data_IF_414269257916
#
_entry.id   IF_414269257916
#
_cell.length_a   1.000
_cell.length_b   1.000
_cell.length_c   1.000
_cell.angle_alpha   90.00
_cell.angle_beta   90.00
_cell.angle_gamma   90.00
#
_symmetry.space_group_name_H-M   'P 1'
#
loop_
_entity.id
_entity.type
_entity.pdbx_description
1 polymer ?
#
# COMPACT_ATOMS: atom_id res chain seq x y z
N UNK A 1 8.49 -31.83 -22.59
CA UNK A 1 9.80 -31.41 -21.28
C UNK A 1 9.43 -30.12 -21.11
N UNK A 2 8.09 -30.09 -20.03
CA UNK A 2 8.16 -28.57 -19.54
C UNK A 2 8.56 -28.71 -17.86
N UNK A 3 9.61 -27.52 -17.88
CA UNK A 3 9.78 -27.70 -16.26
C UNK A 3 9.19 -26.92 -15.45
N UNK A 4 8.51 -27.22 -14.20
CA UNK A 4 7.54 -26.77 -13.44
C UNK A 4 8.28 -25.40 -12.95
N UNK A 5 8.83 -24.61 -12.36
CA UNK A 5 9.23 -23.56 -11.92
C UNK A 5 8.73 -23.51 -10.34
N UNK A 6 8.17 -24.76 -9.21
CA UNK A 6 7.58 -24.47 -8.05
C UNK A 6 8.67 -23.62 -7.53
N UNK A 7 8.00 -22.26 -6.97
CA UNK A 7 8.68 -21.09 -5.81
C UNK A 7 8.75 -21.57 -4.86
N UNK A 8 9.95 -22.09 -4.51
CA UNK A 8 10.13 -22.69 -2.95
C UNK A 8 10.44 -21.82 -2.24
N UNK A 9 9.61 -21.02 -2.13
CA UNK A 9 9.86 -20.34 -0.35
C UNK A 9 10.92 -20.79 0.84
N UNK A 10 12.20 -20.90 0.24
CA UNK A 10 12.82 -20.92 1.63
C UNK A 10 12.88 -19.95 2.39
N UNK A 11 12.40 -19.80 3.76
CA UNK A 11 12.38 -19.24 4.81
C UNK A 11 13.72 -18.78 4.98
N UNK A 12 14.46 -17.90 5.22
CA UNK A 12 15.53 -17.26 5.79
C UNK A 12 15.10 -17.02 6.77
N UNK A 13 15.20 -18.11 8.01
CA UNK A 13 15.57 -17.84 9.05
C UNK A 13 16.82 -16.76 9.68
N UNK A 14 16.61 -15.54 9.71
CA UNK A 14 17.54 -14.98 10.44
C UNK A 14 17.64 -15.42 11.41
N UNK A 15 18.61 -16.08 12.13
CA UNK A 15 18.84 -16.59 13.46
C UNK A 15 19.99 -14.76 14.11
N UNK A 16 19.18 -13.86 14.58
CA UNK A 16 19.42 -13.00 15.05
C UNK A 16 19.80 -13.28 16.37
N UNK A 17 20.99 -13.46 16.63
CA UNK A 17 21.63 -13.75 18.10
C UNK A 17 21.83 -12.59 18.80
N UNK A 18 20.52 -12.63 19.61
CA UNK A 18 20.23 -10.89 20.57
C UNK A 18 21.02 -11.60 21.35
N UNK A 19 22.48 -11.18 22.10
CA UNK A 19 22.84 -10.96 23.29
C UNK A 19 21.95 -10.27 24.38
N UNK A 20 21.41 -11.37 25.49
CA UNK A 20 20.42 -10.95 26.22
C UNK A 20 20.70 -10.16 27.01
N UNK A 21 20.50 -8.59 26.70
CA UNK A 21 19.96 -7.35 27.46
C UNK A 21 18.87 -6.91 27.46
N UNK A 22 18.66 -7.94 28.68
CA UNK A 22 16.83 -7.71 28.88
C UNK A 22 16.50 -6.51 29.20
N UNK A 23 16.36 -5.27 28.40
CA UNK A 23 15.04 -4.36 28.46
C UNK A 23 13.94 -4.60 29.28
N UNK A 24 14.05 -4.16 30.69
CA UNK A 24 12.44 -4.26 30.87
C UNK A 24 11.71 -3.18 29.87
N UNK A 25 10.95 -3.74 28.89
CA UNK A 25 9.94 -3.00 28.40
C UNK A 25 8.77 -3.36 29.05
N UNK A 26 7.85 -1.61 29.21
CA UNK A 26 6.95 -1.57 30.38
C UNK A 26 5.22 -2.85 29.41
N UNK A 27 5.00 -3.97 30.70
CA UNK A 27 4.38 -5.10 29.20
C UNK A 27 2.89 -3.53 29.50
N UNK A 28 1.54 -3.29 28.40
CA UNK A 28 1.07 -2.49 28.16
C UNK A 28 -0.53 -3.27 28.52
N UNK A 29 -0.28 -4.48 27.71
CA UNK A 29 -1.44 -5.53 28.00
C UNK A 29 -1.36 -6.87 28.02
N UNK A 30 -1.95 -7.79 28.51
CA UNK A 30 -1.92 -9.42 29.05
C UNK A 30 -2.32 -10.22 29.52
N UNK A 31 -2.51 -10.94 30.09
CA UNK A 31 -3.15 -12.14 31.26
C UNK A 31 -1.88 -13.04 31.34
N UNK A 32 -2.51 -13.47 32.90
CA UNK A 32 -1.34 -14.61 33.65
C UNK A 32 -2.42 -15.56 33.90
N UNK A 33 -1.96 -17.11 34.16
CA UNK A 33 -2.39 -18.44 34.46
C UNK A 33 -1.72 -18.54 35.66
N UNK A 34 -1.89 -19.61 36.30
CA UNK A 34 -1.52 -20.28 37.49
C UNK A 34 -0.28 -21.05 36.71
N UNK A 35 -0.09 -20.91 35.36
CA UNK A 35 1.20 -21.93 34.51
C UNK A 35 2.12 -20.43 34.18
N UNK A 36 2.05 -19.82 34.00
CA UNK A 36 2.75 -18.06 33.63
C UNK A 36 2.02 -16.84 33.31
N UNK A 37 2.86 -16.14 32.32
CA UNK A 37 1.84 -15.26 31.97
C UNK A 37 2.20 -14.74 30.23
N UNK A 38 1.56 -13.72 29.54
CA UNK A 38 1.88 -13.48 28.49
C UNK A 38 1.39 -12.23 28.30
N UNK A 39 2.67 -11.16 27.94
CA UNK A 39 2.45 -9.96 27.74
C UNK A 39 3.13 -9.33 26.58
N UNK A 40 2.49 -8.19 25.88
CA UNK A 40 2.72 -7.14 24.43
C UNK A 40 3.45 -5.64 25.26
N UNK A 41 4.16 -4.81 24.47
CA UNK A 41 4.32 -3.60 24.66
C UNK A 41 3.46 -3.02 24.06
N UNK A 42 2.54 -3.20 22.80
CA UNK A 42 2.07 -2.15 22.19
C UNK A 42 0.56 -2.90 22.33
N UNK A 43 -0.69 -2.82 22.07
CA UNK A 43 -2.00 -3.12 21.89
C UNK A 43 -2.62 -2.25 20.80
N UNK A 44 -2.12 -1.09 19.92
CA UNK A 44 -2.60 -0.44 19.00
C UNK A 44 -1.12 -0.11 18.26
N UNK A 45 -1.30 -0.27 16.93
CA UNK A 45 -0.07 -0.27 16.06
C UNK A 45 -0.78 0.40 14.88
N UNK A 46 0.41 1.18 14.35
CA UNK A 46 0.15 1.85 13.41
C UNK A 46 1.19 1.09 12.58
N UNK A 47 1.24 0.60 10.84
CA UNK A 47 2.14 -0.08 10.35
C UNK A 47 2.68 0.58 9.13
N UNK A 48 3.91 0.75 8.77
CA UNK A 48 4.31 1.01 7.35
C UNK A 48 4.49 0.12 6.43
N UNK A 49 4.27 0.84 4.82
CA UNK A 49 5.59 0.30 4.06
C UNK A 49 6.69 0.58 3.67
N UNK A 50 7.21 1.25 3.87
CA UNK A 50 8.84 1.18 4.07
C UNK A 50 9.31 0.67 5.28
N UNK A 51 9.06 0.72 6.39
CA UNK A 51 9.88 0.48 7.85
C UNK A 51 8.84 -0.40 8.70
N UNK A 52 9.41 -1.51 8.95
CA UNK A 52 8.96 -2.59 10.02
C UNK A 52 8.83 -2.10 11.68
N UNK A 53 7.34 -2.24 11.89
CA UNK A 53 7.12 -1.46 13.43
C UNK A 53 7.64 -3.12 14.28
N UNK A 54 8.36 -3.16 15.13
CA UNK A 54 8.58 -4.15 16.59
C UNK A 54 7.22 -3.81 17.20
N UNK A 55 6.48 -5.28 17.34
CA UNK A 55 5.98 -6.02 18.67
C UNK A 55 7.20 -6.69 19.20
N UNK A 56 6.86 -6.47 20.62
CA UNK A 56 7.64 -7.58 21.43
C UNK A 56 6.59 -8.09 22.41
N UNK A 57 6.91 -9.55 22.51
CA UNK A 57 5.58 -10.65 23.02
C UNK A 57 6.82 -10.95 24.23
N UNK A 58 6.31 -10.90 25.43
CA UNK A 58 6.74 -11.15 26.51
C UNK A 58 6.33 -12.06 27.52
N UNK A 59 6.85 -12.22 28.18
CA UNK A 59 5.99 -13.57 29.62
C UNK A 59 6.80 -14.28 30.51
N UNK A 60 6.30 -14.98 31.42
CA UNK A 60 7.03 -15.85 32.05
C UNK A 60 6.34 -17.48 31.83
N UNK A 61 6.97 -18.36 31.98
CA UNK A 61 6.35 -19.49 32.50
C UNK A 61 6.67 -20.52 34.17
N UNK A 62 5.76 -20.36 34.95
CA UNK A 62 5.96 -20.85 36.21
C UNK A 62 7.01 -22.16 35.71
N UNK A 63 7.92 -22.77 36.82
CA UNK A 63 8.32 -24.13 36.56
C UNK A 63 8.89 -24.96 35.15
N UNK A 64 9.46 -23.88 34.30
CA UNK A 64 10.42 -23.79 33.33
C UNK A 64 11.38 -24.77 33.25
N UNK A 65 10.97 -25.82 31.89
CA UNK A 65 12.11 -26.80 31.74
C UNK A 65 12.83 -26.42 30.77
N UNK A 66 14.03 -25.86 30.71
CA UNK A 66 15.20 -25.53 30.08
C UNK A 66 15.21 -25.70 28.62
N UNK A 67 14.98 -25.81 27.72
CA UNK A 67 15.38 -26.32 26.41
C UNK A 67 14.00 -26.63 25.79
N UNK A 68 12.56 -26.39 26.98
CA UNK A 68 11.26 -26.61 26.25
C UNK A 68 10.82 -25.58 25.52
N UNK A 69 10.21 -25.91 24.66
CA UNK A 69 9.17 -24.62 23.57
C UNK A 69 8.22 -24.04 24.24
N UNK A 70 7.82 -22.76 24.19
CA UNK A 70 6.65 -22.02 24.25
C UNK A 70 6.03 -21.96 22.78
N UNK A 71 5.23 -22.19 23.00
CA UNK A 71 3.95 -21.89 21.67
C UNK A 71 3.02 -20.70 21.61
N UNK A 72 3.18 -19.42 20.70
CA UNK A 72 2.68 -18.50 20.66
C UNK A 72 1.90 -18.65 19.35
N UNK A 73 0.73 -18.91 19.83
CA UNK A 73 -0.64 -18.86 18.73
C UNK A 73 -0.81 -17.42 18.14
N UNK A 74 -0.72 -16.85 17.40
CA UNK A 74 -1.40 -15.18 16.64
C UNK A 74 -2.66 -15.68 15.60
N UNK A 75 -3.41 -15.29 16.11
CA UNK A 75 -5.24 -15.35 14.75
C UNK A 75 -5.10 -14.10 14.47
N UNK A 76 -4.77 -14.51 12.65
CA UNK A 76 -5.46 -13.37 11.64
C UNK A 76 -6.64 -12.99 11.44
N UNK A 77 -6.81 -11.66 10.79
CA UNK A 77 -8.48 -11.42 11.24
C UNK A 77 -8.94 -12.41 9.83
N UNK A 78 -8.44 -12.79 9.18
CA UNK A 78 -9.27 -14.37 8.42
C UNK A 78 -9.23 -15.05 9.11
N UNK A 79 -9.01 -15.60 10.25
CA UNK A 79 -9.16 -16.78 11.18
C UNK A 79 -7.55 -17.76 10.94
N UNK A 80 -7.26 -17.50 10.02
CA UNK A 80 -5.99 -18.45 9.58
C UNK A 80 -4.90 -18.36 11.13
N UNK A 81 -3.96 -18.88 11.51
CA UNK A 81 -2.96 -18.92 12.60
C UNK A 81 -1.56 -18.75 11.94
N UNK A 82 -0.97 -17.57 12.97
CA UNK A 82 0.58 -18.03 12.91
C UNK A 82 1.30 -18.30 13.68
N UNK A 83 1.92 -19.36 14.19
CA UNK A 83 2.49 -19.88 15.55
C UNK A 83 4.17 -19.57 15.35
N UNK A 84 4.20 -19.45 16.18
CA UNK A 84 5.62 -18.72 16.62
C UNK A 84 6.58 -19.86 18.04
N UNK A 85 7.69 -19.73 17.75
CA UNK A 85 8.28 -20.80 18.93
C UNK A 85 9.24 -20.27 19.87
N UNK A 86 9.11 -20.09 20.96
CA UNK A 86 10.31 -19.97 21.91
C UNK A 86 10.40 -20.26 22.80
N UNK A 87 11.70 -20.15 23.13
CA UNK A 87 12.39 -20.26 24.61
C UNK A 87 12.62 -19.15 25.80
N UNK A 88 12.55 -20.10 26.93
CA UNK A 88 12.73 -18.82 28.19
C UNK A 88 14.44 -19.21 28.59
N UNK A 89 14.59 -18.51 29.88
CA UNK A 89 15.53 -18.35 30.12
C UNK A 89 14.99 -19.44 31.44
N UNK A 90 16.52 -19.41 32.52
CA UNK A 90 16.23 -20.39 33.44
C UNK A 90 15.04 -19.87 34.73
N UNK A 91 15.28 -18.55 34.75
CA UNK A 91 14.20 -18.03 35.59
C UNK A 91 12.67 -18.24 34.94
N UNK A 92 12.33 -18.59 34.21
CA UNK A 92 11.21 -18.96 33.47
C UNK A 92 10.40 -17.71 31.99
N UNK A 93 11.62 -16.53 31.99
CA UNK A 93 11.38 -15.29 31.63
C UNK A 93 11.41 -15.37 29.74
N UNK A 94 10.86 -15.03 29.10
CA UNK A 94 10.65 -15.02 27.66
C UNK A 94 10.79 -13.69 27.10
N UNK A 95 11.03 -13.46 26.00
CA UNK A 95 10.84 -12.27 25.30
C UNK A 95 11.06 -12.58 23.78
N UNK A 96 10.29 -11.87 22.94
CA UNK A 96 10.27 -12.72 21.14
C UNK A 96 9.94 -11.39 20.63
N UNK A 97 10.50 -10.33 20.19
CA UNK A 97 10.43 -9.81 19.11
C UNK A 97 9.63 -10.07 17.51
N UNK A 98 8.06 -9.37 17.37
CA UNK A 98 7.68 -9.49 15.85
C UNK A 98 8.03 -8.40 14.95
N UNK A 99 8.13 -8.68 14.04
CA UNK A 99 8.31 -7.60 12.51
C UNK A 99 6.89 -7.53 11.79
N UNK A 100 6.44 -6.31 12.34
CA UNK A 100 4.93 -6.15 11.80
C UNK A 100 5.19 -4.90 10.44
N UNK A 101 5.10 -5.89 9.22
CA UNK A 101 5.20 -5.09 7.96
C UNK A 101 4.19 -5.12 7.17
N UNK A 102 3.89 -4.67 5.79
CA UNK A 102 2.73 -4.18 4.36
C UNK A 102 2.26 -5.75 4.95
N UNK A 103 2.45 -6.69 4.93
CA UNK A 103 2.23 -7.67 4.94
C UNK A 103 0.94 -8.72 5.97
N UNK A 104 1.01 -7.38 6.72
CA UNK A 104 0.06 -7.44 8.01
C UNK A 104 -0.94 -6.85 7.79
N UNK A 105 -2.30 -7.02 7.45
CA UNK A 105 -3.70 -6.81 7.55
C UNK A 105 -4.22 -5.54 8.51
N UNK A 106 -4.56 -4.57 8.36
CA UNK A 106 -5.62 -3.76 9.47
C UNK A 106 -6.37 -4.91 10.07
N UNK A 107 -6.80 -4.91 11.52
CA UNK A 107 -7.52 -5.98 12.49
C UNK A 107 -6.88 -6.06 13.90
N UNK A 108 -7.15 -7.01 14.40
CA UNK A 108 -7.45 -7.36 15.69
C UNK A 108 -6.38 -8.49 15.79
N UNK A 109 -5.60 -9.13 16.02
CA UNK A 109 -4.75 -9.92 16.09
C UNK A 109 -4.96 -10.96 17.85
N UNK A 110 -5.72 -11.21 18.30
CA UNK A 110 -5.24 -12.28 19.73
C UNK A 110 -3.97 -13.14 19.38
N UNK A 111 -3.65 -13.02 21.05
CA UNK A 111 -2.64 -14.12 20.87
C UNK A 111 -2.53 -15.44 22.15
N UNK A 112 -2.42 -16.35 22.01
CA UNK A 112 -2.83 -17.41 22.93
C UNK A 112 -1.17 -18.11 23.17
N UNK A 113 -0.86 -18.15 24.43
CA UNK A 113 0.61 -18.85 24.49
C UNK A 113 0.36 -20.21 25.40
N UNK A 114 1.38 -21.06 25.02
CA UNK A 114 1.05 -22.29 25.81
C UNK A 114 2.45 -22.78 25.83
N UNK A 115 2.12 -23.34 27.33
CA UNK A 115 3.69 -24.51 27.12
C UNK A 115 3.44 -25.63 27.87
N UNK A 116 3.65 -27.27 27.49
CA UNK A 116 3.33 -28.37 27.43
C UNK A 116 2.03 -28.43 27.55
N UNK A 117 1.24 -27.78 26.35
CA UNK A 117 -0.22 -28.16 26.36
C UNK A 117 -1.40 -27.12 27.63
N UNK A 118 -0.67 -26.29 28.51
CA UNK A 118 -1.11 -25.34 29.20
C UNK A 118 -1.15 -24.07 28.95
N UNK A 119 -2.54 -23.39 28.74
CA UNK A 119 -2.49 -22.01 28.84
C UNK A 119 -1.19 -21.48 29.83
N UNK A 120 -0.50 -20.28 29.14
CA UNK A 120 0.12 -19.94 30.30
C UNK A 120 -0.39 -18.32 30.43
N UNK A 121 -0.96 -17.66 29.01
CA UNK A 121 -1.32 -16.48 29.17
C UNK A 121 -1.86 -15.82 27.67
N UNK A 122 -2.73 -14.90 27.30
CA UNK A 122 -3.66 -14.62 26.64
C UNK A 122 -3.14 -13.00 26.26
N UNK A 123 -2.77 -12.60 24.97
CA UNK A 123 -2.86 -11.04 24.68
C UNK A 123 -4.02 -10.57 23.65
N UNK A 124 -3.67 -9.18 23.25
CA UNK A 124 -4.28 -8.75 22.04
C UNK A 124 -3.70 -7.82 21.29
N UNK A 125 -3.24 -7.10 20.11
CA UNK A 125 -3.12 -5.93 19.98
C UNK A 125 -3.76 -6.19 18.26
N UNK A 126 -3.87 -4.76 17.99
CA UNK A 126 -4.52 -4.07 16.96
C UNK A 126 -3.62 -3.19 15.65
N UNK A 127 -3.55 -3.64 14.44
CA UNK A 127 -3.44 -2.91 13.56
C UNK A 127 -4.62 -1.84 13.39
N UNK A 128 -4.06 -0.34 12.82
CA UNK A 128 -5.44 0.50 13.11
C UNK A 128 -5.16 1.15 11.88
N UNK A 129 -6.21 1.22 11.28
CA UNK A 129 -5.56 2.42 10.05
C UNK A 129 -5.74 3.88 10.27
N UNK A 130 -4.92 4.58 10.07
CA UNK A 130 -4.57 6.01 9.90
C UNK A 130 -5.32 6.64 9.89
N UNK A 131 -6.77 7.26 10.67
CA UNK A 131 -8.15 8.40 10.03
C UNK A 131 -7.12 9.56 9.91
N UNK A 132 -7.56 9.98 8.74
CA UNK A 132 -6.62 11.38 7.89
C UNK A 132 -8.12 12.97 8.09
N UNK A 133 -8.77 12.45 9.25
CA UNK A 133 -10.34 13.64 9.37
C UNK A 133 -9.63 14.24 10.62
N UNK A 134 -8.84 13.91 11.39
CA UNK A 134 -8.08 14.91 12.88
C UNK A 134 -6.88 14.90 12.95
N UNK A 135 -5.59 14.80 11.71
CA UNK A 135 -4.63 15.21 12.16
C UNK A 135 -4.54 16.62 12.17
N UNK A 136 -3.98 17.33 13.28
CA UNK A 136 -3.80 18.78 13.43
C UNK A 136 -2.38 19.12 12.80
N UNK A 137 -2.73 20.27 11.81
CA UNK A 137 -1.66 21.17 10.80
C UNK A 137 -1.54 22.57 11.12
N UNK A 138 -0.92 22.56 11.59
CA UNK A 138 -0.06 24.07 11.82
C UNK A 138 -0.10 24.86 10.64
N UNK A 139 -0.93 25.56 9.89
CA UNK A 139 -0.56 26.37 8.87
C UNK A 139 0.04 28.00 8.49
N UNK A 140 0.62 27.62 10.41
CA UNK A 140 1.52 29.18 10.31
C UNK A 140 2.75 29.01 10.19
N UNK A 141 3.10 27.51 10.07
CA UNK A 141 4.75 26.99 10.03
C UNK A 141 5.12 26.95 8.44
N UNK A 142 3.85 26.62 7.49
CA UNK A 142 4.02 26.21 6.40
C UNK A 142 3.09 26.40 5.16
N UNK A 143 3.01 25.97 4.08
CA UNK A 143 2.17 25.80 3.32
C UNK A 143 2.41 24.52 2.30
N UNK A 144 1.60 23.54 1.95
CA UNK A 144 1.55 22.54 0.60
C UNK A 144 0.43 22.54 -0.47
N UNK A 145 1.12 22.38 -1.29
CA UNK A 145 0.35 22.39 -2.14
C UNK A 145 0.59 21.08 -3.34
N UNK A 146 -0.67 20.23 -4.41
CA UNK A 146 -0.46 19.35 -4.87
C UNK A 146 -0.32 20.32 -6.09
N UNK A 147 0.37 19.50 -7.13
CA UNK A 147 0.11 19.93 -8.88
C UNK A 147 -1.21 18.93 -9.59
N UNK A 148 -1.56 18.11 -9.25
CA UNK A 148 -2.72 17.55 -9.39
C UNK A 148 -3.46 16.53 -8.51
N UNK A 149 -4.56 16.94 -8.44
CA UNK A 149 -5.62 16.43 -7.22
C UNK A 149 -6.34 14.51 -7.75
N UNK A 150 -6.02 14.40 -9.18
CA UNK A 150 -6.31 12.86 -9.91
C UNK A 150 -5.34 13.08 -10.45
N UNK A 151 -4.75 11.57 -10.25
CA UNK A 151 -3.16 11.13 -11.19
C UNK A 151 -4.00 9.78 -11.62
N UNK A 152 -3.75 9.59 -12.96
CA UNK A 152 -4.50 8.30 -13.47
C UNK A 152 -3.42 7.57 -14.16
N UNK A 153 -2.77 6.45 -13.77
CA UNK A 153 -1.80 5.64 -14.29
C UNK A 153 -2.12 4.66 -15.33
N UNK A 154 -1.52 4.10 -16.83
CA UNK A 154 -2.00 3.29 -17.34
C UNK A 154 -0.62 2.26 -17.08
N UNK A 155 -1.24 0.82 -16.61
CA UNK A 155 0.19 -0.03 -17.10
C UNK A 155 1.03 0.09 -16.07
N UNK A 156 2.58 -0.26 -16.62
CA UNK A 156 3.52 -0.10 -15.88
C UNK A 156 4.47 1.35 -15.89
N UNK A 157 3.10 2.52 -16.57
CA UNK A 157 4.32 3.83 -16.48
C UNK A 157 4.86 4.00 -15.26
N UNK A 158 5.82 5.02 -15.09
CA UNK A 158 6.37 5.41 -14.25
C UNK A 158 5.76 6.88 -13.57
N UNK A 159 4.62 7.17 -13.04
CA UNK A 159 4.11 8.28 -12.45
C UNK A 159 4.91 9.10 -11.48
N UNK A 160 4.41 9.94 -10.94
CA UNK A 160 5.11 10.88 -10.12
C UNK A 160 4.14 12.38 -9.68
N UNK A 161 3.79 11.87 -8.29
CA UNK A 161 2.68 12.94 -7.76
C UNK A 161 4.08 14.36 -7.20
N UNK A 162 3.72 15.35 -8.13
CA UNK A 162 4.66 16.61 -7.40
C UNK A 162 4.02 17.24 -6.51
N UNK A 163 4.48 17.46 -5.41
CA UNK A 163 4.14 18.45 -4.34
C UNK A 163 4.88 19.58 -4.09
N UNK A 164 4.16 20.76 -3.70
CA UNK A 164 5.31 21.98 -3.42
C UNK A 164 4.83 22.57 -2.24
N UNK A 165 5.86 23.46 -1.67
CA UNK A 165 5.12 24.09 -0.15
C UNK A 165 6.60 24.89 -0.25
N UNK A 166 6.15 25.76 1.35
CA UNK A 166 7.09 26.39 2.09
C UNK A 166 7.09 26.61 3.38
N UNK A 167 8.15 26.75 4.11
CA UNK A 167 8.16 26.52 5.28
C UNK A 167 9.23 27.81 5.81
N UNK A 168 8.16 28.31 6.72
CA UNK A 168 8.98 30.20 7.35
C UNK A 168 10.06 29.38 8.22
N UNK A 169 10.78 30.14 8.47
CA UNK A 169 12.24 29.89 9.03
C UNK A 169 13.07 28.77 8.91
N UNK A 170 13.13 27.78 7.46
CA UNK A 170 13.63 26.74 7.44
C UNK A 170 15.40 26.44 7.59
N UNK A 171 15.37 25.77 8.40
CA UNK A 171 17.50 25.55 8.36
C UNK A 171 17.35 24.91 7.11
N UNK A 172 18.18 25.34 6.36
CA UNK A 172 19.04 24.69 5.06
C UNK A 172 19.46 23.09 5.52
N UNK A 173 19.35 22.08 4.78
CA UNK A 173 19.64 21.15 4.81
C UNK A 173 18.82 19.95 6.13
N UNK A 174 18.25 20.68 6.57
CA UNK A 174 16.94 20.12 7.43
C UNK A 174 16.08 18.82 7.25
N UNK A 175 15.86 18.14 7.35
CA UNK A 175 14.73 16.76 6.58
C UNK A 175 13.31 17.48 7.06
N UNK A 176 12.41 17.35 5.87
CA UNK A 176 11.12 17.78 5.62
C UNK A 176 10.31 16.33 5.51
N UNK A 177 9.64 15.88 5.85
CA UNK A 177 9.33 14.37 6.12
C UNK A 177 7.66 14.70 5.46
N UNK A 178 6.86 13.96 4.26
CA UNK A 178 6.37 13.45 3.91
C UNK A 178 6.04 12.40 4.07
N UNK A 179 4.51 12.19 5.29
CA UNK A 179 3.81 11.04 5.23
C UNK A 179 2.63 11.07 4.41
N UNK A 180 3.12 9.42 3.68
CA UNK A 180 1.89 9.74 2.73
C UNK A 180 1.00 8.20 3.28
N UNK A 181 -0.26 9.18 3.75
CA UNK A 181 -1.19 8.00 3.34
C UNK A 181 -1.72 6.67 2.64
N UNK A 182 -1.92 5.86 2.43
CA UNK A 182 -2.55 5.12 1.71
C UNK A 182 -4.23 4.99 1.40
N UNK A 183 -5.12 3.84 0.81
CA UNK A 183 -6.29 4.14 0.66
C UNK A 183 -6.58 2.94 2.03
N UNK A 184 -5.72 2.13 1.74
CA UNK A 184 -5.86 1.02 3.19
C UNK A 184 -5.29 1.34 4.72
N UNK A 185 -4.65 2.49 4.77
CA UNK A 185 -4.68 2.82 5.80
C UNK A 185 -3.18 3.03 6.24
N UNK A 186 -2.71 2.21 5.46
CA UNK A 186 -0.85 2.35 5.57
C UNK A 186 -0.31 3.35 5.29
N UNK A 187 0.82 3.27 5.62
CA UNK A 187 1.68 4.69 5.56
C UNK A 187 2.91 4.84 5.29
N UNK A 188 3.61 5.96 4.36
CA UNK A 188 4.94 5.39 3.94
C UNK A 188 5.34 6.71 3.55
N UNK A 189 6.42 7.07 4.19
CA UNK A 189 7.10 8.33 4.24
C UNK A 189 8.48 8.41 3.41
N UNK A 190 8.49 10.23 2.90
CA UNK A 190 9.26 10.09 1.66
C UNK A 190 10.25 11.64 2.52
N UNK A 191 11.13 11.59 2.67
CA UNK A 191 12.31 12.67 3.39
C UNK A 191 13.04 13.14 2.14
N UNK A 192 13.01 14.41 2.09
CA UNK A 192 13.95 15.45 1.29
C UNK A 192 14.33 16.89 2.42
N UNK A 193 14.79 17.60 1.01
CA UNK A 193 15.56 18.45 1.58
C UNK A 193 14.59 19.76 0.86
N UNK A 194 14.50 21.07 1.85
CA UNK A 194 14.31 22.47 1.39
C UNK A 194 15.64 23.53 0.49
N UNK A 195 15.15 24.37 -0.47
CA UNK A 195 16.09 25.27 -0.64
C UNK A 195 15.95 26.24 1.03
N UNK A 196 16.89 27.39 0.45
CA UNK A 196 17.44 28.02 1.59
C UNK A 196 16.27 29.06 1.73
N UNK A 197 15.21 29.60 1.24
CA UNK A 197 14.08 30.63 0.96
C UNK A 197 13.04 29.66 1.78
N UNK A 198 12.91 28.53 2.08
CA UNK A 198 11.94 27.49 2.64
C UNK A 198 11.13 27.03 1.69
N UNK A 199 11.24 27.38 0.15
CA UNK A 199 10.83 26.27 -1.00
C UNK A 199 11.30 25.10 -0.97
N UNK A 200 10.32 24.23 -1.17
CA UNK A 200 10.63 22.56 -1.53
C UNK A 200 9.66 21.92 -2.77
N UNK A 201 10.32 21.45 -3.14
CA UNK A 201 9.38 20.19 -4.40
C UNK A 201 9.94 19.00 -4.19
N UNK A 202 8.74 18.10 -4.17
CA UNK A 202 8.80 16.72 -4.08
C UNK A 202 8.34 15.83 -5.07
N UNK A 203 9.15 15.11 -6.04
CA UNK A 203 8.86 14.02 -6.64
C UNK A 203 8.10 12.54 -6.13
N UNK A 204 7.24 12.26 -5.85
CA UNK A 204 6.97 11.17 -5.28
C UNK A 204 6.13 9.85 -6.12
N UNK A 205 7.19 9.11 -6.65
CA UNK A 205 7.28 8.16 -7.28
C UNK A 205 6.11 7.13 -6.95
N UNK A 206 5.12 7.02 -7.84
CA UNK A 206 3.70 6.09 -7.60
C UNK A 206 4.37 4.37 -7.91
N UNK A 207 4.45 3.94 -6.49
CA UNK A 207 4.72 2.24 -6.97
C UNK A 207 3.86 1.71 -7.57
N UNK A 208 3.74 0.23 -8.46
CA UNK A 208 3.48 -0.58 -9.17
C UNK A 208 2.46 -1.26 -8.01
N UNK A 209 2.69 -1.32 -6.67
CA UNK A 209 2.13 -2.03 -5.85
C UNK A 209 0.91 -1.07 -5.08
N UNK A 210 0.70 0.35 -5.27
CA UNK A 210 -0.20 1.08 -5.09
C UNK A 210 -1.30 0.93 -5.03
N UNK A 211 -2.44 0.79 -4.28
CA UNK A 211 -3.55 0.65 -5.09
C UNK A 211 -4.27 2.03 -5.66
N UNK A 212 -5.19 1.59 -6.07
CA UNK A 212 -6.42 3.12 -6.40
C UNK A 212 -7.08 3.26 -5.06
N UNK A 213 -7.48 4.60 -4.99
CA UNK A 213 -8.70 5.24 -4.32
C UNK A 213 -7.57 6.15 -3.76
N UNK A 214 -8.35 7.32 -2.39
CA UNK A 214 -7.94 8.04 -2.26
C UNK A 214 -6.59 8.41 -1.02
N UNK A 215 -5.55 8.47 -1.45
CA UNK A 215 -4.16 8.98 -0.55
C UNK A 215 -3.95 10.36 0.09
N UNK A 216 -3.80 10.42 1.07
CA UNK A 216 -3.50 11.98 1.80
C UNK A 216 -1.37 12.11 2.22
N UNK A 217 -1.49 13.25 1.66
CA UNK A 217 0.30 13.73 2.06
C UNK A 217 0.23 14.67 2.75
N UNK A 218 0.94 14.05 4.31
CA UNK A 218 0.89 15.07 5.50
C UNK A 218 2.35 15.61 5.43
N UNK A 219 2.69 17.04 5.59
CA UNK A 219 4.16 17.15 5.48
C UNK A 219 4.40 17.96 6.90
N UNK A 220 5.52 17.15 7.30
CA UNK A 220 6.04 17.72 8.92
C UNK A 220 7.56 18.16 8.77
N UNK A 221 7.99 19.01 9.83
CA UNK A 221 9.15 19.86 10.06
C UNK A 221 9.18 19.72 11.50
N UNK A 222 10.47 19.72 11.91
CA UNK A 222 11.09 19.31 13.60
C UNK A 222 9.82 18.64 14.31
N UNK A 223 9.32 17.40 13.55
CA UNK A 223 8.12 16.65 14.30
C UNK A 223 7.10 17.62 14.54
N UNK A 224 6.39 19.14 13.58
CA UNK A 224 5.45 19.60 13.52
C UNK A 224 4.92 19.15 12.09
N UNK A 225 3.47 18.83 12.24
CA UNK A 225 2.93 18.81 10.90
C UNK A 225 2.04 20.52 10.41
N UNK A 226 2.69 20.65 9.15
CA UNK A 226 2.36 22.14 8.97
C UNK A 226 1.57 21.93 7.84
N UNK A 227 1.44 21.08 6.75
CA UNK A 227 0.29 21.21 5.57
C UNK A 227 0.20 19.59 5.53
N UNK A 228 -1.52 19.47 5.01
CA UNK A 228 -2.02 18.31 4.02
C UNK A 228 -2.47 18.41 2.80
N UNK A 229 -2.24 17.68 2.52
CA UNK A 229 -3.05 17.59 0.71
C UNK A 229 -3.59 16.26 0.51
N UNK A 230 -4.42 16.27 -0.48
CA UNK A 230 -5.16 14.51 -0.86
C UNK A 230 -5.08 14.74 -2.33
N UNK A 231 -5.24 13.26 -3.06
CA UNK A 231 -5.24 13.15 -4.38
C UNK A 231 -6.03 11.72 -4.18
N UNK A 232 -6.49 11.54 -5.31
CA UNK A 232 -6.77 9.84 -6.14
C UNK A 232 -5.90 9.96 -7.01
N UNK A 233 -5.77 8.27 -6.72
CA UNK A 233 -4.79 7.99 -7.97
C UNK A 233 -5.78 6.34 -8.49
N UNK A 234 -5.92 6.57 -9.82
CA UNK A 234 -6.61 5.43 -10.73
C UNK A 234 -5.47 5.08 -11.86
N UNK A 235 -5.41 3.61 -11.15
CA UNK A 235 -4.66 2.82 -12.52
C UNK A 235 -5.36 2.05 -12.94
N UNK A 236 -5.40 2.03 -14.27
CA UNK A 236 -5.82 1.65 -15.38
C UNK A 236 -5.32 0.23 -15.63
N UNK A 237 -6.14 -0.83 -15.42
CA UNK A 237 -4.93 -2.29 -16.07
C UNK A 237 -5.81 -2.74 -16.98
N UNK A 238 -5.03 -2.47 -18.08
CA UNK A 238 -6.22 -3.01 -19.68
C UNK A 238 -5.18 -4.65 -19.68
N UNK A 239 -6.60 -5.51 -19.54
CA UNK A 239 -6.17 -6.83 -19.63
C UNK A 239 -5.40 -7.32 -20.79
N UNK A 240 -4.76 -8.26 -20.65
CA UNK A 240 -3.04 -8.57 -21.46
C UNK A 240 -4.14 -9.55 -23.35
N UNK A 241 -4.95 -10.05 -22.54
CA UNK A 241 -5.46 -10.30 -24.18
C UNK A 241 -6.25 -9.76 -24.57
N UNK A 242 -6.33 -8.23 -24.41
CA UNK A 242 -7.07 -6.72 -25.50
C UNK A 242 -6.35 -6.49 -26.74
N UNK A 243 -5.04 -6.91 -26.39
CA UNK A 243 -4.05 -6.55 -27.48
C UNK A 243 -3.80 -6.98 -28.45
N UNK A 244 -4.52 -8.45 -28.55
CA UNK A 244 -4.77 -9.29 -29.62
C UNK A 244 -6.03 -8.76 -30.20
N UNK A 245 -6.82 -8.09 -29.57
CA UNK A 245 -8.31 -7.46 -30.03
C UNK A 245 -8.08 -6.17 -30.94
N UNK A 246 -7.01 -5.38 -30.57
CA UNK A 246 -6.72 -4.63 -31.02
C UNK A 246 -6.09 -4.70 -32.35
N UNK A 247 -5.20 -5.29 -32.26
CA UNK A 247 -3.85 -5.84 -33.13
C UNK A 247 -5.10 -6.38 -34.47
N UNK A 248 -6.34 -6.95 -34.16
CA UNK A 248 -6.89 -7.55 -35.39
C UNK A 248 -7.83 -6.16 -35.88
N UNK A 249 -8.28 -5.69 -34.72
CA UNK A 249 -8.98 -4.40 -35.08
C UNK A 249 -7.93 -3.25 -36.36
N UNK A 250 -6.91 -3.16 -35.51
CA UNK A 250 -6.11 -1.90 -36.82
C UNK A 250 -5.30 -2.75 -37.77
N UNK A 251 -4.76 -3.91 -38.17
CA UNK A 251 -5.02 -4.91 -38.99
C UNK A 251 -5.89 -5.00 -40.28
N UNK A 252 -7.49 -4.31 -39.90
CA UNK A 252 -8.91 -4.71 -40.44
C UNK A 252 -9.38 -6.42 -40.24
N UNK A 253 -9.43 -6.90 -39.33
CA UNK A 253 -9.64 -8.05 -39.89
C UNK A 253 -10.81 -8.44 -38.34
N UNK A 254 -11.42 -7.54 -37.58
CA UNK A 254 -12.45 -7.04 -37.08
C UNK A 254 -12.99 -5.47 -37.14
N UNK A 255 -14.26 -5.38 -37.53
CA UNK A 255 -15.27 -4.21 -38.06
C UNK A 255 -15.08 -3.28 -36.91
N UNK A 256 -15.42 -2.26 -37.14
CA UNK A 256 -15.31 -0.66 -36.38
C UNK A 256 -16.29 -0.97 -34.85
N UNK A 257 -17.72 -1.70 -35.11
CA UNK A 257 -18.48 -2.43 -34.40
C UNK A 257 -18.09 -3.19 -33.53
N UNK A 258 -17.62 -4.39 -34.05
CA UNK A 258 -17.02 -4.98 -33.24
C UNK A 258 -15.74 -4.95 -32.01
N UNK A 259 -14.88 -3.99 -32.21
CA UNK A 259 -14.37 -3.42 -31.33
C UNK A 259 -14.44 -2.67 -30.65
N UNK A 260 -15.74 -1.95 -30.90
CA UNK A 260 -16.46 -0.66 -30.23
C UNK A 260 -17.53 -1.50 -29.35
N UNK A 261 -17.82 -2.61 -29.60
CA UNK A 261 -18.62 -3.25 -28.35
C UNK A 261 -17.47 -3.52 -27.44
N UNK A 262 -16.65 -4.32 -27.83
CA UNK A 262 -15.28 -4.72 -26.84
C UNK A 262 -15.30 -3.85 -25.82
N UNK A 263 -14.81 -2.58 -26.50
CA UNK A 263 -14.31 -1.86 -25.13
C UNK A 263 -15.81 -1.55 -24.47
N UNK A 264 -17.08 -1.08 -25.00
CA UNK A 264 -18.18 -0.70 -24.12
C UNK A 264 -18.11 -1.79 -22.95
N UNK A 265 -18.09 -3.31 -23.39
CA UNK A 265 -18.27 -4.29 -22.38
C UNK A 265 -17.03 -4.32 -21.54
N UNK A 266 -15.66 -3.88 -21.85
CA UNK A 266 -14.82 -3.60 -20.72
C UNK A 266 -14.97 -2.58 -19.69
N UNK A 267 -16.13 -1.48 -20.23
CA UNK A 267 -16.16 -0.30 -19.60
C UNK A 267 -17.25 -0.44 -18.74
N UNK A 268 -18.43 -1.02 -18.97
CA UNK A 268 -19.90 -1.93 -18.61
C UNK A 268 -19.45 -2.49 -17.34
N UNK A 269 -18.47 -3.64 -17.44
CA UNK A 269 -17.96 -4.74 -16.89
C UNK A 269 -16.59 -4.36 -15.49
N UNK A 270 -16.14 -2.91 -15.24
CA UNK A 270 -15.74 -2.31 -15.02
C UNK A 270 -14.25 -3.41 -14.70
N UNK A 271 -13.84 -3.76 -15.80
CA UNK A 271 -12.46 -4.40 -15.87
C UNK A 271 -11.53 -3.17 -16.35
N UNK A 272 -12.04 -1.91 -17.21
CA UNK A 272 -11.12 -1.20 -17.85
C UNK A 272 -12.15 0.72 -17.09
N UNK A 273 -11.74 1.39 -16.08
CA UNK A 273 -11.71 2.44 -15.74
C UNK A 273 -11.52 3.36 -16.62
N UNK A 274 -12.33 4.02 -17.67
CA UNK A 274 -11.98 4.94 -18.20
C UNK A 274 -12.48 6.36 -18.03
N UNK A 275 -11.17 7.60 -17.29
CA UNK A 275 -12.06 8.98 -16.68
C UNK A 275 -12.42 9.17 -17.65
N UNK A 276 -13.91 9.61 -17.42
CA UNK A 276 -14.36 10.44 -18.53
C UNK A 276 -14.62 11.93 -17.78
N UNK A 277 -13.91 12.72 -18.65
CA UNK A 277 -14.01 14.22 -18.52
C UNK A 277 -15.82 14.61 -18.19
N UNK A 278 -16.59 14.71 -17.64
CA UNK A 278 -17.68 14.94 -17.13
C UNK A 278 -18.09 16.16 -18.37
N UNK A 279 -18.87 16.21 -19.21
CA UNK A 279 -18.85 17.41 -19.93
C UNK A 279 -19.28 17.45 -21.16
N UNK A 280 -18.83 16.42 -22.39
CA UNK A 280 -19.11 16.57 -23.55
C UNK A 280 -19.85 15.40 -24.31
N UNK A 281 -20.99 15.38 -24.19
CA UNK A 281 -22.07 14.49 -25.28
C UNK A 281 -21.46 15.41 -26.71
N UNK A 282 -20.69 15.17 -27.39
CA UNK A 282 -20.14 16.08 -28.59
C UNK A 282 -20.99 15.14 -29.20
N UNK A 283 -21.60 15.97 -30.53
CA UNK A 283 -22.38 15.87 -31.42
C UNK A 283 -22.11 13.99 -32.58
N UNK A 284 -22.53 13.45 -31.84
CA UNK A 284 -22.55 11.76 -32.63
C UNK A 284 -21.47 11.73 -33.62
N UNK A 285 -20.14 11.51 -33.92
CA UNK A 285 -19.76 10.65 -35.07
C UNK A 285 -20.31 9.45 -35.40
N UNK A 286 -20.28 9.15 -35.70
CA UNK A 286 -20.44 7.68 -36.85
C UNK A 286 -19.51 7.16 -36.93
N UNK A 287 -18.16 6.99 -37.14
CA UNK A 287 -16.80 6.96 -37.37
C UNK A 287 -15.75 6.73 -36.95
N UNK A 288 -15.05 5.93 -36.32
CA UNK A 288 -13.96 5.84 -36.18
C UNK A 288 -12.83 6.37 -36.94
N UNK A 289 -12.03 7.78 -36.05
CA UNK A 289 -11.20 8.13 -36.96
C UNK A 289 -9.81 7.38 -37.02
N UNK A 290 -9.47 7.46 -38.56
CA UNK A 290 -7.72 6.56 -38.76
C UNK A 290 -7.14 6.73 -38.19
N UNK A 291 -6.37 8.01 -37.43
CA UNK A 291 -5.39 7.89 -36.38
C UNK A 291 -6.05 7.69 -34.85
N UNK A 292 -7.33 7.40 -34.77
CA UNK A 292 -7.33 6.24 -33.08
C UNK A 292 -6.90 4.80 -33.99
N UNK A 293 -7.16 4.68 -35.13
CA UNK A 293 -7.09 3.12 -35.61
C UNK A 293 -5.52 2.85 -35.20
N UNK A 294 -4.35 3.80 -35.62
CA UNK A 294 -3.37 3.79 -36.00
C UNK A 294 -2.82 3.64 -34.54
N UNK A 295 -3.02 4.77 -33.65
CA UNK A 295 -2.41 4.80 -32.03
C UNK A 295 -3.10 3.45 -31.60
N UNK A 296 -4.29 2.57 -31.70
CA UNK A 296 -4.37 1.38 -31.22
C UNK A 296 -3.77 0.66 -31.84
N UNK A 297 -3.62 0.64 -33.28
CA UNK A 297 -2.33 -0.54 -33.76
C UNK A 297 -1.06 -0.96 -33.19
N UNK A 298 -0.41 0.82 -32.87
CA UNK A 298 0.59 0.58 -32.41
C UNK A 298 0.78 0.73 -31.26
N UNK A 299 0.09 0.50 -30.04
CA UNK A 299 -0.10 0.16 -28.67
C UNK A 299 -0.16 -1.68 -28.97
N UNK A 300 -0.91 -2.07 -29.55
CA UNK A 300 -0.96 -3.37 -30.11
C UNK A 300 0.13 -4.28 -30.01
N UNK A 301 1.62 -3.51 -30.99
CA UNK A 301 2.40 -4.02 -31.28
C UNK A 301 3.37 -3.70 -30.24
N UNK A 302 3.49 -2.70 -29.02
CA UNK A 302 3.77 -2.23 -28.02
C UNK A 302 4.74 -1.11 -28.24
N UNK A 303 4.55 -0.35 -29.27
CA UNK A 303 5.28 0.28 -30.08
C UNK A 303 4.96 2.28 -29.00
N UNK A 304 3.17 1.79 -28.37
CA UNK A 304 3.02 3.11 -27.68
C UNK A 304 2.60 2.77 -26.65
N UNK A 305 2.60 3.41 -25.56
CA UNK A 305 2.15 2.99 -23.80
C UNK A 305 0.65 2.90 -24.14
N UNK A 306 -0.26 2.30 -23.05
CA UNK A 306 -1.23 1.89 -22.72
C UNK A 306 -1.85 3.56 -22.19
N UNK A 307 -0.98 4.52 -21.78
CA UNK A 307 -1.97 6.15 -22.39
C UNK A 307 -2.05 6.66 -23.56
N UNK A 308 -1.48 5.98 -24.46
CA UNK A 308 -1.92 6.13 -25.37
C UNK A 308 -2.93 5.77 -26.33
N UNK A 309 -3.39 4.30 -25.53
CA UNK A 309 -4.57 3.61 -25.76
C UNK A 309 -5.76 4.25 -25.14
N UNK A 310 -5.24 4.81 -23.80
CA UNK A 310 -6.60 4.92 -22.79
C UNK A 310 -7.05 6.69 -23.44
N UNK A 311 -5.82 7.01 -24.03
CA UNK A 311 -6.09 8.77 -24.70
C UNK A 311 -7.39 8.42 -25.83
N UNK A 312 -6.86 7.25 -26.83
CA UNK A 312 -7.61 7.21 -28.00
C UNK A 312 -8.91 6.52 -27.71
N UNK A 313 -9.45 5.81 -26.54
CA UNK A 313 -10.45 5.55 -26.02
C UNK A 313 -11.27 6.58 -25.23
N UNK A 314 -10.61 7.40 -24.84
CA UNK A 314 -11.26 8.59 -24.20
C UNK A 314 -12.21 9.61 -25.21
N UNK A 315 -11.08 9.81 -26.57
CA UNK A 315 -11.41 10.45 -27.13
C UNK A 315 -12.70 10.08 -28.13
N UNK A 316 -13.00 8.49 -28.36
CA UNK A 316 -13.94 7.63 -28.37
C UNK A 316 -15.09 7.98 -28.04
N UNK A 317 -15.20 7.84 -26.17
CA UNK A 317 -15.98 8.15 -25.78
C UNK A 317 -16.72 9.70 -25.57
N UNK A 318 -15.85 10.57 -25.82
CA UNK A 318 -16.12 12.02 -26.10
C UNK A 318 -16.40 12.21 -27.36
N UNK A 319 -16.75 11.59 -27.94
CA UNK A 319 -17.13 12.01 -29.84
C UNK A 319 -18.61 11.46 -29.32
N UNK A 320 -18.49 10.36 -28.52
CA UNK A 320 -20.11 9.85 -28.49
C UNK A 320 -20.00 8.45 -29.28
N UNK A 321 -18.50 7.88 -30.02
CA UNK A 321 -18.77 6.90 -30.69
C UNK A 321 -18.99 5.62 -30.12
N UNK A 322 -18.18 5.85 -29.13
CA UNK A 322 -18.61 4.64 -27.37
C UNK A 322 -19.19 5.02 -26.53
N UNK A 323 -20.69 4.28 -26.46
CA UNK A 323 -21.26 5.20 -25.21
C UNK A 323 -20.90 3.66 -23.67
N UNK A 324 -21.05 4.79 -22.96
CA UNK A 324 -20.56 4.14 -21.68
C UNK A 324 -22.23 4.39 -21.13
N UNK A 325 -23.14 3.33 -20.99
CA UNK A 325 -24.98 2.99 -20.24
C UNK A 325 -24.52 2.82 -19.11
#
# INVERSE_FOLDING_TARGET
MILNYGIVITSILVMIIVSSNFVSVSAISGSSTEFGSLNIDQDSISISETAPTILNISGNVVDYNSGQVILIEIKKPDNTSIILKTQADKEGNFSTPILLDSNWDVGNYPLLATYLNNEIGSASFSITSVSVQNIPVMSSIGSLEIDEEEITVTGNEKSTVEVNGNIKNYQRGELITLKILHPSGLTSDVKITGKSNGDFTAHIRIADNWESGSFSIIASYDEENFGKVDFQLNKIQIPSYFKNVASWWSDGLIEDFEFIDGIEYLITEEIIEIPILSGNSGNSENTVPDWVRQNIGWWSNDLTSDTELVNSIQYLVEKGIIQVK
#
